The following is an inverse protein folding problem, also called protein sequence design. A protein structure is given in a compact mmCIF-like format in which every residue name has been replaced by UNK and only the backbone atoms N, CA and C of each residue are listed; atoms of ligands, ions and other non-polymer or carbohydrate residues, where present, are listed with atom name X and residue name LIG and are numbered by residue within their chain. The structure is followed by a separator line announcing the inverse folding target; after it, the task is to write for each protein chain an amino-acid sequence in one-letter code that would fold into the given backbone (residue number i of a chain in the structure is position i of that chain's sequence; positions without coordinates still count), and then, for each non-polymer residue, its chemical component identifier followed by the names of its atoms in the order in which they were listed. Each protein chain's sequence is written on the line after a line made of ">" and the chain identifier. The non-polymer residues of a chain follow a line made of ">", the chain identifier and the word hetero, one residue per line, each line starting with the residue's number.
data_IF_972038978222
#
_entry.id   IF_972038978222
#
_cell.length_a   1.000
_cell.length_b   1.000
_cell.length_c   1.000
_cell.angle_alpha   90.00
_cell.angle_beta   90.00
_cell.angle_gamma   90.00
#
_symmetry.space_group_name_H-M   'P 1'
#
loop_
_entity.id
_entity.type
_entity.pdbx_description
1 polymer ?
#
# COMPACT_ATOMS: atom_id res chain seq x y z
N UNK A 1 22.04 34.70 14.57
CA UNK A 1 20.74 34.59 14.22
C UNK A 1 20.32 33.44 13.39
N UNK A 2 19.98 32.88 14.92
CA UNK A 2 19.76 31.29 13.75
C UNK A 2 17.83 31.52 13.08
N UNK A 3 18.75 30.75 11.69
CA UNK A 3 17.76 30.86 10.91
C UNK A 3 16.76 29.49 11.71
N UNK A 4 15.48 29.51 11.65
CA UNK A 4 14.56 28.83 12.03
C UNK A 4 14.17 28.00 10.75
N UNK A 5 14.88 26.32 11.11
CA UNK A 5 14.43 25.90 9.97
C UNK A 5 13.57 25.17 9.67
N UNK A 6 12.27 26.00 9.26
CA UNK A 6 11.03 25.83 9.28
C UNK A 6 10.71 24.80 8.29
N UNK A 7 10.62 23.25 8.93
CA UNK A 7 10.39 21.70 8.82
C UNK A 7 9.19 21.83 9.32
N UNK A 8 8.29 22.51 9.79
CA UNK A 8 7.42 21.66 11.15
C UNK A 8 7.03 19.97 10.69
N UNK A 9 7.75 18.95 11.44
CA UNK A 9 6.77 17.95 10.66
C UNK A 9 5.51 18.02 11.31
N UNK A 10 4.57 17.28 10.47
CA UNK A 10 3.36 17.78 10.83
C UNK A 10 3.21 17.32 12.59
N UNK A 11 2.22 17.48 13.20
CA UNK A 11 2.11 16.77 14.44
C UNK A 11 1.48 15.46 14.30
N UNK A 12 1.44 14.27 15.31
CA UNK A 12 1.21 12.98 14.67
C UNK A 12 -0.56 12.82 14.47
N UNK A 13 -0.99 13.70 15.47
CA UNK A 13 -2.44 14.20 15.14
C UNK A 13 -3.48 14.39 14.21
N UNK A 14 -2.58 14.81 13.09
CA UNK A 14 -2.86 15.36 11.69
C UNK A 14 -3.01 14.48 10.56
N UNK A 15 -2.42 12.91 10.62
CA UNK A 15 -2.41 11.79 9.89
C UNK A 15 -2.66 10.53 10.81
N UNK A 16 -3.63 10.67 11.10
CA UNK A 16 -4.30 9.33 11.96
C UNK A 16 -4.59 8.91 10.75
N UNK A 17 -4.50 7.26 10.64
CA UNK A 17 -5.35 6.13 10.15
C UNK A 17 -5.01 6.62 8.92
N UNK A 18 -3.81 6.92 8.30
CA UNK A 18 -2.87 7.01 6.96
C UNK A 18 -1.52 6.62 6.78
N UNK A 19 -1.08 5.74 8.07
CA UNK A 19 0.15 5.17 8.60
C UNK A 19 0.04 4.16 7.59
N UNK A 20 1.26 3.71 7.27
CA UNK A 20 1.77 2.54 7.24
C UNK A 20 2.77 1.82 8.17
N UNK A 21 2.30 1.28 8.40
CA UNK A 21 3.34 0.13 9.39
C UNK A 21 4.28 -1.06 9.05
N UNK A 22 5.51 -1.07 9.18
CA UNK A 22 6.15 -2.21 8.74
C UNK A 22 5.63 -3.24 9.60
N UNK A 23 5.99 -4.88 9.03
CA UNK A 23 5.86 -6.01 9.98
C UNK A 23 6.16 -5.88 11.67
N UNK A 24 7.57 -5.27 11.63
CA UNK A 24 8.05 -5.07 12.87
C UNK A 24 7.46 -3.91 13.91
N UNK A 25 7.02 -2.94 12.97
CA UNK A 25 6.09 -1.84 13.68
C UNK A 25 4.88 -2.75 14.00
N UNK A 26 4.04 -3.67 13.51
CA UNK A 26 2.89 -4.14 13.53
C UNK A 26 3.12 -5.06 15.03
N UNK A 27 3.89 -5.99 15.10
CA UNK A 27 4.35 -6.18 16.40
C UNK A 27 4.56 -5.56 17.49
N UNK A 28 5.78 -4.18 17.40
CA UNK A 28 5.58 -3.55 18.58
C UNK A 28 4.19 -2.96 19.11
N UNK A 29 3.23 -2.66 18.16
CA UNK A 29 1.72 -2.18 18.47
C UNK A 29 0.67 -3.68 18.98
N UNK A 30 0.95 -4.65 18.47
CA UNK A 30 0.32 -6.33 19.44
C UNK A 30 0.91 -6.05 20.83
N UNK A 31 2.33 -5.98 20.95
CA UNK A 31 2.74 -5.70 22.04
C UNK A 31 2.41 -4.63 23.10
N UNK A 32 2.34 -3.56 22.54
CA UNK A 32 2.12 -2.48 23.48
C UNK A 32 0.35 -2.57 23.38
N UNK A 33 -0.29 -2.99 22.62
CA UNK A 33 -2.11 -3.70 23.14
C UNK A 33 -2.17 -4.31 24.09
N UNK A 34 -1.40 -5.30 24.32
CA UNK A 34 -1.33 -6.63 25.29
C UNK A 34 -1.21 -5.93 26.31
N UNK A 35 0.06 -5.32 26.43
CA UNK A 35 0.91 -3.97 27.81
C UNK A 35 -0.41 -3.51 28.15
N UNK A 36 -1.16 -2.71 27.62
CA UNK A 36 -2.35 -1.61 27.79
C UNK A 36 -3.52 -2.77 28.29
N UNK A 37 -3.54 -3.80 27.97
CA UNK A 37 -4.84 -5.01 28.64
C UNK A 37 -5.58 -5.67 27.77
N UNK A 38 -5.66 -5.38 26.72
CA UNK A 38 -6.33 -6.14 25.34
C UNK A 38 -5.21 -7.46 25.52
N UNK A 39 -6.37 -8.68 25.47
CA UNK A 39 -5.29 -9.62 25.26
C UNK A 39 -5.19 -10.66 23.95
N UNK A 40 -4.14 -10.91 23.42
CA UNK A 40 -3.85 -11.47 21.93
C UNK A 40 -5.01 -12.71 21.44
N UNK A 41 -5.60 -13.34 22.51
CA UNK A 41 -7.14 -13.75 22.36
C UNK A 41 -8.37 -13.14 22.04
N UNK A 42 -8.12 -12.35 22.54
CA UNK A 42 -9.32 -10.43 22.17
C UNK A 42 -8.66 -10.23 21.17
N UNK A 43 -7.62 -9.94 21.01
CA UNK A 43 -7.75 -9.49 19.09
C UNK A 43 -7.50 -10.48 18.00
N UNK A 44 -7.12 -11.88 17.94
CA UNK A 44 -7.15 -12.74 17.31
C UNK A 44 -9.19 -12.96 17.13
N UNK A 45 -9.73 -12.79 18.07
CA UNK A 45 -11.37 -12.87 18.16
C UNK A 45 -11.62 -11.90 17.29
N UNK A 46 -11.54 -10.82 17.43
CA UNK A 46 -11.64 -9.88 16.77
C UNK A 46 -11.11 -9.18 15.46
N UNK A 47 -10.02 -9.78 15.32
CA UNK A 47 -9.69 -10.38 14.02
C UNK A 47 -10.50 -10.91 12.84
N UNK A 48 -10.72 -12.27 13.25
CA UNK A 48 -11.52 -13.37 12.49
C UNK A 48 -12.95 -13.02 12.84
N UNK A 49 -13.25 -12.22 13.35
CA UNK A 49 -14.80 -11.73 13.23
C UNK A 49 -15.24 -10.64 12.27
N UNK A 50 -14.04 -9.40 11.93
CA UNK A 50 -14.12 -8.51 11.07
C UNK A 50 -13.91 -8.91 9.93
N UNK A 51 -13.14 -10.41 9.79
CA UNK A 51 -13.29 -11.24 8.20
C UNK A 51 -14.32 -11.40 8.09
N UNK A 52 -15.21 -12.56 8.97
CA UNK A 52 -16.38 -12.98 8.62
C UNK A 52 -17.65 -11.62 8.24
N UNK A 53 -17.18 -10.67 9.28
CA UNK A 53 -18.58 -9.63 8.33
C UNK A 53 -18.02 -9.46 7.15
N UNK A 54 -17.24 -9.12 6.82
CA UNK A 54 -16.38 -8.62 5.61
C UNK A 54 -17.32 -9.75 4.22
N UNK A 55 -16.96 -11.07 4.83
CA UNK A 55 -17.33 -12.43 3.72
C UNK A 55 -18.97 -12.04 4.01
N UNK A 56 -19.46 -12.22 5.13
CA UNK A 56 -20.97 -11.99 4.97
C UNK A 56 -21.88 -10.70 4.51
N UNK A 57 -21.15 -9.70 3.88
CA UNK A 57 -21.61 -8.91 3.34
C UNK A 57 -21.46 -9.06 2.36
N UNK A 58 -21.00 -9.75 1.61
CA UNK A 58 -20.23 -9.79 -0.06
C UNK A 58 -20.70 -11.34 -0.50
N UNK A 59 -20.82 -12.11 0.11
CA UNK A 59 -21.19 -13.86 -0.51
C UNK A 59 -22.22 -14.43 0.62
N UNK A 60 -22.78 -14.82 0.08
CA UNK A 60 -24.36 -15.60 0.34
C UNK A 60 -23.86 -17.32 1.09
N UNK A 61 -24.20 -17.80 2.20
CA UNK A 61 -23.80 -19.17 2.72
C UNK A 61 -23.56 -19.92 0.95
N UNK A 62 -21.93 -20.21 1.19
CA UNK A 62 -21.51 -21.54 0.00
C UNK A 62 -20.54 -22.39 0.98
N UNK A 63 -19.97 -23.09 0.00
CA UNK A 63 -19.03 -24.00 -0.14
C UNK A 63 -17.72 -23.54 0.04
N UNK A 64 -17.49 -23.22 1.76
CA UNK A 64 -16.25 -22.43 2.09
C UNK A 64 -15.23 -23.75 2.43
N UNK A 65 -13.86 -23.11 1.83
CA UNK A 65 -12.37 -23.73 2.62
C UNK A 65 -11.42 -22.52 3.40
N UNK A 66 -11.16 -23.04 4.51
CA UNK A 66 -10.50 -22.01 5.39
C UNK A 66 -9.17 -23.00 5.29
N UNK A 67 -7.58 -22.26 4.79
CA UNK A 67 -6.77 -22.90 4.58
C UNK A 67 -5.78 -22.28 6.31
N UNK A 68 -5.28 -22.59 7.19
CA UNK A 68 -4.77 -22.32 8.47
C UNK A 68 -3.10 -22.85 8.17
N UNK A 69 -2.18 -21.33 8.81
CA UNK A 69 -1.08 -22.11 9.19
C UNK A 69 -0.69 -22.04 10.59
N UNK A 70 0.63 -22.58 10.67
CA UNK A 70 0.42 -22.33 12.01
C UNK A 70 1.18 -21.49 13.04
N UNK A 71 0.91 -20.25 12.75
CA UNK A 71 0.90 -19.09 13.65
C UNK A 71 -0.20 -18.26 13.39
N UNK A 72 -0.45 -16.83 13.65
CA UNK A 72 -1.10 -16.77 14.01
C UNK A 72 -2.42 -15.89 13.14
N UNK A 73 -1.84 -16.00 12.05
CA UNK A 73 -2.43 -15.70 10.79
C UNK A 73 -3.36 -16.88 10.55
N UNK A 74 -3.10 -18.32 10.88
CA UNK A 74 -3.82 -19.30 11.40
C UNK A 74 -4.68 -19.73 12.17
N UNK A 75 -4.36 -19.04 13.29
CA UNK A 75 -5.29 -18.69 14.42
C UNK A 75 -6.64 -17.78 14.24
N UNK A 76 -6.51 -16.48 13.15
CA UNK A 76 -7.50 -16.32 12.91
C UNK A 76 -8.65 -16.69 11.65
N UNK A 77 -7.86 -17.88 11.32
CA UNK A 77 -8.90 -18.78 10.22
C UNK A 77 -9.15 -19.71 11.30
N UNK A 78 -9.09 -20.18 11.99
CA UNK A 78 -9.89 -20.87 12.86
C UNK A 78 -10.69 -20.26 13.86
N UNK A 79 -10.78 -18.76 13.76
CA UNK A 79 -12.00 -18.02 14.32
C UNK A 79 -13.16 -17.53 13.37
N UNK A 80 -13.07 -17.35 12.19
CA UNK A 80 -13.33 -17.12 10.95
C UNK A 80 -13.96 -18.23 10.77
N UNK A 81 -13.67 -20.15 10.61
CA UNK A 81 -14.10 -21.20 10.06
C UNK A 81 -15.19 -21.11 11.52
N UNK A 82 -15.04 -20.90 12.90
CA UNK A 82 -16.24 -21.07 14.05
C UNK A 82 -16.88 -20.44 13.71
N UNK A 83 -16.81 -18.43 13.16
CA UNK A 83 -18.36 -18.13 13.18
C UNK A 83 -18.97 -18.22 11.39
N UNK A 84 -18.32 -18.65 10.75
CA UNK A 84 -18.90 -19.62 9.63
C UNK A 84 -19.56 -20.19 9.87
N UNK A 85 -18.90 -21.35 10.49
CA UNK A 85 -19.77 -22.85 10.57
C UNK A 85 -21.58 -22.28 11.70
N UNK A 86 -20.87 -21.39 12.73
CA UNK A 86 -21.85 -21.22 13.58
C UNK A 86 -22.87 -20.63 12.90
N UNK A 87 -22.67 -19.60 11.68
CA UNK A 87 -23.43 -18.70 10.97
C UNK A 87 -24.33 -19.91 10.02
N UNK A 88 -24.13 -21.31 10.17
CA UNK A 88 -24.98 -21.68 8.74
C UNK A 88 -24.29 -22.38 7.34
N UNK A 89 -22.70 -21.72 7.31
CA UNK A 89 -22.15 -22.11 6.43
C UNK A 89 -21.06 -23.21 6.24
N UNK A 90 -21.35 -24.27 4.97
CA UNK A 90 -20.18 -25.62 4.82
C UNK A 90 -19.22 -25.39 4.45
N UNK A 91 -18.49 -25.65 6.19
CA UNK A 91 -16.50 -24.56 6.27
C UNK A 91 -15.99 -26.40 6.51
N UNK A 92 -14.84 -26.11 5.38
CA UNK A 92 -13.98 -27.19 5.56
C UNK A 92 -12.58 -26.58 6.36
N UNK A 93 -12.00 -27.21 6.70
CA UNK A 93 -10.82 -25.83 8.09
C UNK A 93 -9.99 -27.50 7.63
N UNK A 94 -8.54 -26.37 6.71
CA UNK A 94 -7.85 -27.38 6.47
C UNK A 94 -6.13 -26.48 7.58
N UNK A 95 -5.35 -27.65 7.50
CA UNK A 95 -4.47 -26.69 8.38
C UNK A 95 -2.95 -27.11 7.85
N UNK A 96 -2.26 -26.70 7.62
CA UNK A 96 -0.40 -26.76 7.70
C UNK A 96 0.15 -27.06 8.56
N UNK A 97 0.26 -28.56 8.84
CA UNK A 97 0.69 -29.23 10.38
C UNK A 97 -0.18 -29.68 10.94
N UNK A 98 0.49 -29.80 12.16
CA UNK A 98 -1.04 -30.47 13.19
C UNK A 98 -1.48 -29.67 14.62
N UNK A 99 -2.18 -29.71 14.95
CA UNK A 99 -2.79 -29.01 15.63
C UNK A 99 -2.30 -29.14 17.18
N UNK A 100 -1.63 -30.34 17.79
CA UNK A 100 -0.93 -29.98 18.90
C UNK A 100 0.58 -29.53 18.71
N UNK A 101 1.07 -29.01 17.58
CA UNK A 101 2.08 -27.95 17.48
C UNK A 101 1.87 -26.50 17.68
N UNK A 102 0.58 -26.29 17.93
CA UNK A 102 0.28 -24.74 17.72
C UNK A 102 0.59 -24.28 19.24
N UNK A 103 0.77 -22.98 19.23
CA UNK A 103 0.78 -22.18 20.85
C UNK A 103 0.27 -20.88 20.46
N UNK A 104 0.27 -20.94 22.05
CA UNK A 104 -0.47 -18.99 22.36
C UNK A 104 -2.12 -19.16 21.98
N UNK A 105 -1.94 -17.80 21.16
CA UNK A 105 -3.78 -17.53 20.94
C UNK A 105 -3.96 -18.46 19.79
N UNK A 106 -3.38 -18.76 18.95
CA UNK A 106 -3.55 -19.35 18.01
C UNK A 106 -4.16 -21.06 18.51
N UNK A 107 -3.30 -21.28 19.34
CA UNK A 107 -3.66 -22.72 19.66
C UNK A 107 -5.32 -22.76 20.56
N UNK A 108 -5.38 -21.36 21.61
CA UNK A 108 -6.49 -21.48 22.49
C UNK A 108 -7.76 -21.27 21.15
N UNK A 109 -7.57 -20.58 19.66
CA UNK A 109 -8.72 -20.72 19.07
C UNK A 109 -8.89 -22.08 18.36
N UNK A 110 -7.82 -22.72 18.40
CA UNK A 110 -8.24 -24.31 17.47
C UNK A 110 -8.49 -25.00 18.24
N UNK A 111 -8.63 -24.95 19.85
CA UNK A 111 -9.23 -25.54 20.60
C UNK A 111 -10.78 -25.38 21.00
N UNK A 112 -10.80 -24.31 20.35
CA UNK A 112 -12.44 -23.79 19.93
C UNK A 112 -13.10 -24.60 19.12
N UNK A 113 -12.50 -24.94 18.15
CA UNK A 113 -12.85 -25.34 17.05
C UNK A 113 -13.67 -27.27 17.40
N UNK A 114 -14.66 -27.43 16.71
CA UNK A 114 -15.45 -28.51 17.25
C UNK A 114 -15.66 -29.82 15.72
N UNK A 115 -15.24 -28.88 14.52
CA UNK A 115 -15.47 -29.85 13.53
C UNK A 115 -13.95 -30.20 13.36
N UNK A 116 -14.15 -30.98 12.05
CA UNK A 116 -12.59 -31.93 11.73
C UNK A 116 -11.68 -31.21 10.66
N UNK A 117 -10.54 -31.47 11.57
CA UNK A 117 -9.46 -30.36 10.57
C UNK A 117 -8.67 -31.48 9.66
N UNK A 118 -8.66 -30.83 8.36
CA UNK A 118 -8.39 -31.95 7.20
C UNK A 118 -6.67 -31.61 7.11
N UNK A 119 -5.59 -31.87 6.84
CA UNK A 119 -4.24 -32.07 6.22
C UNK A 119 -4.78 -30.84 4.99
N UNK A 120 -3.58 -30.18 4.87
CA UNK A 120 -3.35 -29.05 3.72
C UNK A 120 -2.88 -30.08 2.36
N UNK A 121 -4.00 -29.87 1.40
CA UNK A 121 -3.71 -30.68 -0.15
C UNK A 121 -4.49 -29.93 -0.67
N UNK A 122 -4.22 -30.07 -2.32
CA UNK A 122 -4.90 -29.44 -3.47
C UNK A 122 -6.33 -30.10 -4.02
N UNK A 123 -6.72 -30.73 -3.61
CA UNK A 123 -7.59 -31.67 -3.63
C UNK A 123 -8.95 -30.67 -2.88
N UNK A 124 -8.78 -30.05 -1.47
CA UNK A 124 -9.53 -29.27 -0.93
C UNK A 124 -10.40 -28.34 -2.05
N UNK A 125 -9.66 -27.82 -2.69
CA UNK A 125 -10.13 -27.06 -3.96
C UNK A 125 -10.94 -26.93 -4.83
N UNK A 126 -11.26 -28.86 -5.21
CA UNK A 126 -12.00 -29.01 -6.25
C UNK A 126 -13.54 -28.46 -6.17
N UNK A 127 -13.96 -28.16 -4.90
CA UNK A 127 -15.50 -28.16 -4.30
C UNK A 127 -15.51 -26.91 -3.89
N UNK A 128 -14.70 -26.51 -3.67
CA UNK A 128 -14.95 -24.73 -3.06
C UNK A 128 -14.91 -23.98 -3.84
N UNK A 129 -16.28 -23.39 -3.30
CA UNK A 129 -17.20 -22.00 -4.11
C UNK A 129 -16.40 -20.64 -3.58
N UNK A 130 -15.64 -20.48 -2.23
CA UNK A 130 -14.95 -19.24 -1.43
C UNK A 130 -13.95 -20.03 -0.94
N UNK A 131 -12.29 -19.15 -0.97
CA UNK A 131 -11.42 -19.54 -0.28
C UNK A 131 -11.16 -18.72 0.52
N UNK A 132 -10.29 -18.89 2.43
CA UNK A 132 -9.87 -18.03 3.03
C UNK A 132 -8.48 -18.54 2.89
N UNK A 133 -7.88 -17.58 2.72
CA UNK A 133 -6.02 -17.85 2.60
C UNK A 133 -5.86 -17.30 4.25
N UNK A 134 -5.87 -17.96 4.85
CA UNK A 134 -4.87 -17.59 6.35
C UNK A 134 -3.69 -18.76 6.90
N UNK A 135 -3.23 -19.05 5.75
CA UNK A 135 -1.94 -19.73 5.67
C UNK A 135 -0.53 -18.89 6.26
N UNK A 136 0.25 -17.63 5.61
CA UNK A 136 1.22 -17.36 6.16
C UNK A 136 0.85 -15.51 6.20
N UNK A 137 0.54 -14.68 6.88
CA UNK A 137 0.70 -13.37 7.36
C UNK A 137 1.81 -12.43 6.68
N UNK A 138 1.61 -10.96 6.98
CA UNK A 138 2.76 -10.31 6.53
C UNK A 138 4.30 -10.41 7.04
N UNK A 139 4.47 -11.05 8.09
CA UNK A 139 5.92 -11.97 8.38
C UNK A 139 6.35 -13.11 7.71
N UNK A 140 5.87 -13.81 6.91
CA UNK A 140 6.61 -14.54 6.02
C UNK A 140 7.55 -14.09 5.30
N UNK A 141 8.95 -14.40 5.71
CA UNK A 141 10.14 -14.21 5.22
C UNK A 141 11.01 -15.30 3.86
N UNK A 142 10.49 -16.42 3.58
CA UNK A 142 11.17 -17.04 2.77
C UNK A 142 9.97 -17.27 1.55
N UNK A 143 10.95 -17.61 0.43
CA UNK A 143 9.89 -18.10 -0.58
C UNK A 143 8.65 -19.59 -0.03
N UNK A 144 7.57 -19.55 -0.98
CA UNK A 144 6.59 -20.69 -0.84
C UNK A 144 7.43 -21.88 -1.29
N UNK A 145 7.35 -23.43 -0.80
CA UNK A 145 7.89 -24.34 -1.13
C UNK A 145 6.46 -25.45 -1.02
N UNK A 146 6.65 -26.84 -1.16
CA UNK A 146 5.81 -27.53 -1.02
C UNK A 146 4.65 -27.85 -1.75
N UNK A 147 3.70 -28.33 -0.45
CA UNK A 147 1.89 -28.21 -0.60
C UNK A 147 1.34 -26.77 -0.70
N UNK A 148 2.37 -25.77 -0.15
CA UNK A 148 1.58 -24.39 0.04
C UNK A 148 1.64 -24.13 -1.44
N UNK A 149 2.98 -24.19 -1.74
CA UNK A 149 3.15 -23.64 -3.35
C UNK A 149 2.45 -24.16 -4.21
N UNK A 150 2.05 -25.55 -4.10
CA UNK A 150 0.91 -26.14 -5.12
C UNK A 150 -0.35 -25.57 -4.84
N UNK A 151 -0.98 -25.50 -4.15
CA UNK A 151 -2.01 -24.88 -3.44
C UNK A 151 -2.54 -23.15 -4.00
N UNK A 152 -1.33 -22.41 -3.69
CA UNK A 152 -1.37 -21.19 -4.04
C UNK A 152 -1.66 -21.01 -5.79
N UNK A 153 -1.13 -21.91 -6.49
CA UNK A 153 -1.02 -21.66 -7.84
C UNK A 153 -2.38 -22.83 -8.42
N UNK A 154 -2.62 -23.64 -7.59
CA UNK A 154 -3.99 -24.49 -7.94
C UNK A 154 -5.04 -23.45 -7.92
N UNK A 155 -4.92 -21.91 -6.77
CA UNK A 155 -6.30 -21.22 -6.53
C UNK A 155 -6.48 -20.04 -7.45
N UNK A 156 -5.18 -20.03 -8.39
CA UNK A 156 -5.14 -18.99 -9.32
C UNK A 156 -6.03 -19.45 -10.96
N UNK A 157 -5.40 -20.77 -11.03
CA UNK A 157 -5.91 -21.79 -12.03
C UNK A 157 -7.46 -22.36 -12.01
N UNK A 158 -7.61 -21.92 -11.04
CA UNK A 158 -9.25 -22.50 -10.69
C UNK A 158 -9.88 -21.56 -10.58
N UNK A 159 -9.36 -20.12 -10.34
CA UNK A 159 -10.37 -19.49 -10.80
C UNK A 159 -11.20 -18.55 -9.13
N UNK A 160 -10.94 -19.20 -8.44
CA UNK A 160 -11.64 -19.45 -6.94
C UNK A 160 -11.54 -18.49 -6.28
N UNK A 161 -12.91 -17.80 -5.96
CA UNK A 161 -12.68 -16.12 -4.86
C UNK A 161 -11.61 -16.42 -3.64
N UNK A 162 -10.75 -15.57 -3.67
CA UNK A 162 -10.15 -15.93 -2.55
C UNK A 162 -10.16 -14.76 -1.98
N UNK A 163 -9.59 -14.96 -0.22
CA UNK A 163 -9.98 -14.11 0.87
C UNK A 163 -8.81 -14.01 1.34
N UNK A 164 -8.29 -12.96 1.19
CA UNK A 164 -6.66 -13.09 2.19
C UNK A 164 -7.15 -12.47 3.50
N UNK A 165 -6.27 -13.01 4.55
CA UNK A 165 -6.03 -12.75 6.14
C UNK A 165 -4.96 -11.89 6.21
N UNK A 166 -4.97 -10.71 6.50
CA UNK A 166 -3.56 -9.81 6.79
C UNK A 166 -2.95 -9.52 5.19
N UNK A 167 -2.08 -10.35 4.82
CA UNK A 167 -1.89 -10.08 3.22
C UNK A 167 -1.84 -11.79 2.32
N UNK A 168 -2.12 -11.93 1.21
CA UNK A 168 -2.18 -12.66 0.74
C UNK A 168 -1.27 -13.88 0.56
N UNK A 169 -0.90 -15.29 1.08
CA UNK A 169 -0.25 -15.57 1.47
C UNK A 169 1.19 -15.60 0.28
N UNK A 170 2.40 -15.41 0.31
CA UNK A 170 3.38 -15.10 -0.13
C UNK A 170 3.71 -13.68 -0.89
N UNK A 171 2.55 -13.06 0.14
CA UNK A 171 3.58 -11.39 -0.17
C UNK A 171 4.01 -10.94 0.99
N UNK A 172 5.38 -10.35 0.59
CA UNK A 172 6.41 -9.56 1.87
C UNK A 172 5.17 -8.29 2.42
N UNK A 173 5.10 -8.37 3.54
CA UNK A 173 4.24 -7.42 4.04
C UNK A 173 5.12 -5.75 4.03
N UNK A 174 6.76 -6.04 4.12
CA UNK A 174 6.98 -4.38 4.43
C UNK A 174 7.36 -4.16 2.17
N UNK A 175 7.91 -4.90 1.39
CA UNK A 175 8.42 -4.54 0.31
C UNK A 175 7.19 -4.77 -0.96
N UNK A 176 6.11 -5.35 -0.71
CA UNK A 176 5.38 -6.18 -1.97
C UNK A 176 5.94 -6.96 -2.40
N UNK A 177 7.24 -7.78 -2.34
CA UNK A 177 7.49 -8.80 -3.10
C UNK A 177 6.89 -10.19 -2.92
N UNK A 178 6.46 -10.75 -3.94
CA UNK A 178 5.80 -11.79 -4.05
C UNK A 178 6.96 -13.11 -4.16
N UNK A 179 6.86 -13.74 -2.90
CA UNK A 179 7.95 -14.79 -2.34
C UNK A 179 7.46 -15.97 -3.05
N UNK A 180 8.13 -16.62 -4.21
CA UNK A 180 7.68 -17.35 -4.85
C UNK A 180 6.57 -17.16 -6.24
N UNK A 181 5.52 -17.43 -5.25
CA UNK A 181 3.71 -17.19 -5.81
C UNK A 181 2.92 -16.50 -4.92
N UNK A 182 2.00 -16.19 -5.21
CA UNK A 182 0.84 -15.64 -4.18
C UNK A 182 -0.82 -15.61 -4.97
N UNK A 183 -1.37 -16.05 -4.57
CA UNK A 183 -2.71 -16.33 -4.79
C UNK A 183 -3.47 -14.57 -5.34
N UNK A 184 -4.16 -14.45 -6.65
CA UNK A 184 -5.05 -13.31 -6.80
C UNK A 184 -6.18 -12.81 -5.73
N UNK A 185 -5.67 -12.53 -4.59
CA UNK A 185 -7.00 -12.00 -3.70
C UNK A 185 -7.90 -11.38 -4.68
N UNK A 186 -9.45 -11.72 -4.10
CA UNK A 186 -10.37 -10.81 -4.56
C UNK A 186 -10.63 -9.80 -3.21
N UNK A 187 -10.31 -10.03 -2.47
CA UNK A 187 -10.02 -9.20 -1.18
C UNK A 187 -9.13 -9.44 0.06
N UNK A 188 -8.19 -8.27 0.48
CA UNK A 188 -7.79 -8.70 1.57
C UNK A 188 -8.33 -8.11 2.58
N UNK A 189 -7.94 -8.67 3.87
CA UNK A 189 -8.96 -7.68 5.34
C UNK A 189 -7.26 -8.07 6.10
N UNK A 190 -7.13 -6.59 6.42
CA UNK A 190 -5.57 -6.05 7.17
C UNK A 190 -6.35 -5.88 8.15
N UNK A 191 -5.23 -5.64 9.38
CA UNK A 191 -6.15 -5.03 10.91
C UNK A 191 -5.36 -4.31 11.51
N UNK A 192 -6.01 -2.65 12.04
CA UNK A 192 -5.14 -1.62 12.48
C UNK A 192 -4.89 -0.75 11.48
N UNK A 193 -3.79 -1.47 10.61
CA UNK A 193 -2.99 -0.07 9.60
C UNK A 193 -2.78 -1.01 8.80
N UNK A 194 -2.50 -0.63 7.50
CA UNK A 194 -1.91 -1.27 6.48
C UNK A 194 -0.75 -1.36 6.48
N UNK A 195 0.35 -2.07 5.52
CA UNK A 195 1.34 -2.18 6.14
C UNK A 195 2.19 -2.16 4.37
N UNK A 196 2.53 -1.92 3.59
CA UNK A 196 3.65 -1.20 2.46
C UNK A 196 3.71 -2.10 1.54
N UNK A 197 3.43 -3.40 1.72
CA UNK A 197 3.71 -4.25 1.06
C UNK A 197 2.12 -4.37 0.10
N UNK A 198 1.21 -3.75 0.90
CA UNK A 198 -0.71 -3.67 0.28
C UNK A 198 -0.52 -2.61 -0.95
N UNK A 199 0.43 -1.73 -0.63
CA UNK A 199 0.75 -0.41 -1.98
C UNK A 199 2.17 -0.98 -2.69
N UNK A 200 2.60 -2.03 -3.21
CA UNK A 200 4.00 -1.67 -3.61
C UNK A 200 4.15 -2.85 -4.62
N UNK A 201 4.16 -3.15 -5.70
CA UNK A 201 4.00 -3.85 -6.85
C UNK A 201 5.00 -4.65 -6.67
N UNK A 202 5.08 -6.05 -6.72
CA UNK A 202 3.72 -6.70 -7.53
C UNK A 202 2.55 -7.40 -6.17
N UNK A 203 2.87 -6.88 -4.66
CA UNK A 203 1.88 -7.41 -3.86
C UNK A 203 1.03 -6.54 -3.80
N UNK A 204 0.52 -5.29 -3.99
CA UNK A 204 -0.97 -4.45 -4.89
C UNK A 204 -1.79 -5.12 -5.55
N UNK A 205 -0.58 -6.08 -6.87
CA UNK A 205 -1.99 -6.55 -7.74
C UNK A 205 -2.34 -7.94 -7.11
N UNK A 206 -1.98 -8.42 -6.02
CA UNK A 206 -2.40 -9.67 -5.96
C UNK A 206 -3.48 -9.46 -4.18
N UNK A 207 -3.49 -8.33 -3.92
CA UNK A 207 -4.91 -8.57 -2.59
C UNK A 207 -5.68 -7.72 -3.40
N UNK A 208 -6.07 -7.40 -4.38
CA UNK A 208 -7.34 -7.23 -4.78
C UNK A 208 -8.02 -6.19 -4.17
N UNK A 209 -9.12 -6.27 -3.34
CA UNK A 209 -10.14 -4.93 -2.81
C UNK A 209 -8.87 -4.92 -1.13
N UNK A 210 -8.50 -4.19 -0.57
CA UNK A 210 -8.04 -3.89 0.30
C UNK A 210 -9.10 -3.54 1.55
N UNK A 211 -9.25 -4.13 2.94
CA UNK A 211 -9.86 -3.85 3.65
C UNK A 211 -8.98 -4.15 4.76
N UNK A 212 -8.99 -2.28 5.93
CA UNK A 212 -8.40 -2.34 6.80
C UNK A 212 -9.85 -2.09 8.15
N UNK A 213 -9.65 -3.18 9.24
CA UNK A 213 -10.28 -3.08 10.46
C UNK A 213 -9.65 -3.07 11.54
N UNK A 214 -10.39 -2.12 12.46
CA UNK A 214 -10.27 -2.06 13.53
C UNK A 214 -10.84 -3.04 14.46
N UNK A 215 -9.80 -3.53 15.15
CA UNK A 215 -9.72 -4.92 16.18
C UNK A 215 -9.73 -4.82 17.65
N UNK A 216 -9.76 -3.26 17.75
CA UNK A 216 -9.71 -2.96 19.72
C UNK A 216 -8.47 -2.58 19.87
N UNK A 217 -7.06 -2.19 18.87
CA UNK A 217 -5.80 -1.35 19.35
C UNK A 217 -6.26 0.07 19.32
N UNK A 218 -5.95 0.49 20.35
CA UNK A 218 -5.94 1.64 21.14
C UNK A 218 -5.28 2.84 20.07
N UNK A 219 -5.58 3.43 19.65
CA UNK A 219 -4.58 4.67 18.93
C UNK A 219 -3.08 5.11 19.65
N UNK A 220 -3.42 5.28 20.86
CA UNK A 220 -2.42 5.77 21.54
C UNK A 220 -1.21 4.77 21.66
N UNK A 221 -1.19 3.47 21.26
CA UNK A 221 -0.09 2.46 20.82
C UNK A 221 0.55 3.14 20.03
N UNK A 222 0.21 4.29 18.85
CA UNK A 222 1.16 4.91 17.77
C UNK A 222 2.20 5.52 18.34
N UNK A 223 1.61 6.33 19.56
CA UNK A 223 2.37 7.51 20.59
C UNK A 223 4.02 6.82 20.74
N UNK A 224 4.31 6.30 20.73
CA UNK A 224 5.44 5.13 21.04
C UNK A 224 6.08 4.42 19.32
N UNK A 225 5.34 4.97 18.39
CA UNK A 225 5.57 4.12 17.13
C UNK A 225 6.14 5.13 15.93
N UNK A 226 7.35 5.40 15.84
CA UNK A 226 7.54 6.05 14.57
C UNK A 226 7.22 6.00 12.96
N UNK A 227 6.25 5.60 12.82
CA UNK A 227 5.41 5.59 11.14
C UNK A 227 6.62 6.22 10.82
N UNK A 228 7.50 6.17 9.33
CA UNK A 228 8.35 6.83 8.47
C UNK A 228 7.40 6.73 6.74
N UNK A 229 5.89 6.19 6.49
CA UNK A 229 5.26 5.99 5.37
C UNK A 229 3.81 6.19 5.90
N UNK A 230 3.27 7.12 4.77
CA UNK A 230 1.92 7.05 5.08
C UNK A 230 1.42 6.83 3.61
N UNK A 231 -0.18 6.31 3.43
CA UNK A 231 -0.78 5.77 2.18
C UNK A 231 -0.69 7.61 1.82
N UNK A 232 -0.72 7.94 0.55
CA UNK A 232 -1.26 9.81 0.03
C UNK A 232 -2.59 9.63 0.07
N UNK A 233 -2.73 10.16 0.75
CA UNK A 233 -4.39 10.18 1.51
C UNK A 233 -4.25 12.19 0.97
N UNK A 234 -5.51 13.34 0.59
CA UNK A 234 -5.77 14.11 0.63
C UNK A 234 -5.66 14.99 1.76
N UNK A 235 -6.28 14.01 2.93
CA UNK A 235 -6.12 14.49 4.69
C UNK A 235 -5.19 14.70 5.19
N UNK A 236 -3.72 14.36 4.44
CA UNK A 236 -2.71 14.31 4.78
C UNK A 236 -1.56 15.36 4.63
N UNK A 237 -2.32 16.78 3.38
CA UNK A 237 -1.71 17.77 3.20
C UNK A 237 -2.72 18.45 2.65
N UNK A 238 -4.44 18.35 2.79
CA UNK A 238 -4.88 19.28 2.27
C UNK A 238 -5.15 20.90 3.13
N UNK A 239 -4.97 20.63 3.97
CA UNK A 239 -5.09 21.75 5.29
C UNK A 239 -3.95 22.64 5.27
N UNK A 240 -2.81 21.83 4.36
CA UNK A 240 -1.74 22.72 4.00
C UNK A 240 -1.45 23.10 2.40
N UNK A 241 -2.44 23.08 1.93
CA UNK A 241 -2.83 22.89 0.11
C UNK A 241 -3.02 24.30 0.13
N UNK A 242 -2.26 25.36 -0.72
CA UNK A 242 -2.53 27.03 -1.14
C UNK A 242 -3.38 26.99 -2.18
N UNK A 243 -4.18 27.36 -1.32
CA UNK A 243 -5.97 27.57 -2.12
C UNK A 243 -5.64 28.82 -2.43
N UNK A 244 -5.82 29.12 -3.46
CA UNK A 244 -6.07 30.89 -4.10
C UNK A 244 -6.44 31.59 -3.49
N UNK A 245 -6.66 32.82 -3.00
CA UNK A 245 -7.16 33.98 -2.70
C UNK A 245 -7.58 34.76 -3.77
N UNK A 246 -8.09 36.07 -3.38
CA UNK A 246 -8.43 37.06 -4.21
C UNK A 246 -7.50 37.42 -4.75
N UNK A 247 -6.33 38.13 -3.79
CA UNK A 247 -5.45 39.13 -3.83
C UNK A 247 -3.99 38.20 -4.89
N UNK A 248 -4.26 37.15 -4.63
CA UNK A 248 -3.15 36.50 -5.63
C UNK A 248 -2.99 36.61 -7.28
N UNK A 249 -1.96 36.81 -7.84
CA UNK A 249 -1.34 36.61 -9.05
C UNK A 249 -0.70 36.05 -9.37
N UNK A 250 -0.39 36.06 -11.05
CA UNK A 250 0.67 35.05 -11.42
C UNK A 250 2.30 34.77 -10.55
N UNK A 251 2.35 35.58 -9.98
CA UNK A 251 3.85 36.14 -9.18
C UNK A 251 3.93 35.40 -8.02
N UNK A 252 2.65 35.17 -7.46
CA UNK A 252 2.64 34.83 -6.00
C UNK A 252 2.76 33.26 -5.71
N UNK A 253 1.97 33.04 -7.26
CA UNK A 253 1.06 31.58 -7.10
C UNK A 253 2.22 30.67 -7.59
N UNK A 254 3.72 31.21 -7.94
CA UNK A 254 4.53 30.11 -7.82
C UNK A 254 4.72 30.07 -9.52
N UNK A 255 6.58 29.64 -9.90
CA UNK A 255 6.91 29.89 -11.54
C UNK A 255 7.63 28.06 -11.25
N UNK A 256 6.98 27.70 -12.47
CA UNK A 256 7.74 26.35 -12.83
C UNK A 256 8.01 26.34 -13.90
N UNK A 257 9.13 25.84 -13.90
CA UNK A 257 10.37 25.86 -14.97
C UNK A 257 10.64 24.08 -15.11
N UNK A 258 10.63 23.72 -16.17
CA UNK A 258 10.19 22.27 -16.85
C UNK A 258 11.77 22.37 -17.66
N UNK A 259 12.22 21.45 -17.56
CA UNK A 259 13.25 20.97 -18.04
C UNK A 259 12.75 20.05 -19.54
N UNK A 260 12.83 20.02 -20.74
CA UNK A 260 11.92 19.75 -21.57
C UNK A 260 12.72 18.54 -22.57
N UNK A 261 12.49 17.46 -22.63
CA UNK A 261 13.50 16.16 -23.39
C UNK A 261 12.96 16.55 -24.49
N UNK A 262 14.26 16.44 -25.78
CA UNK A 262 14.55 16.56 -26.96
C UNK A 262 13.73 15.31 -28.22
N UNK A 263 14.01 14.27 -27.81
CA UNK A 263 13.42 12.90 -28.21
C UNK A 263 11.50 13.25 -27.82
N UNK A 264 11.77 13.02 -26.36
CA UNK A 264 10.27 12.80 -25.84
C UNK A 264 9.21 13.88 -25.39
N UNK A 265 8.59 14.64 -26.34
CA UNK A 265 7.98 16.02 -25.85
C UNK A 265 7.24 15.70 -25.45
N UNK A 266 6.55 14.99 -24.99
CA UNK A 266 5.00 14.55 -24.71
C UNK A 266 4.63 14.97 -23.14
N UNK A 267 5.54 14.22 -22.52
CA UNK A 267 5.84 14.08 -21.43
C UNK A 267 6.00 15.20 -20.14
N UNK A 268 7.04 16.20 -21.00
CA UNK A 268 7.28 17.49 -20.65
C UNK A 268 5.93 18.25 -20.73
N UNK A 269 5.11 18.60 -22.07
CA UNK A 269 3.78 19.06 -22.05
C UNK A 269 2.80 18.85 -21.28
N UNK A 270 2.47 17.53 -20.96
CA UNK A 270 1.85 16.79 -19.92
C UNK A 270 2.08 17.62 -18.40
N UNK A 271 3.37 17.46 -18.17
CA UNK A 271 3.55 17.85 -16.67
C UNK A 271 3.24 19.82 -16.84
N UNK A 272 3.72 20.20 -18.23
CA UNK A 272 3.16 21.39 -18.10
C UNK A 272 1.76 22.30 -17.64
N UNK A 273 0.98 21.62 -18.65
CA UNK A 273 -0.75 21.50 -18.57
C UNK A 273 -0.96 21.06 -17.00
N UNK A 274 0.11 19.94 -16.47
CA UNK A 274 -0.63 19.60 -14.94
C UNK A 274 -0.07 20.75 -13.97
N UNK A 275 0.97 21.45 -14.13
CA UNK A 275 1.40 22.54 -13.40
C UNK A 275 0.73 23.85 -13.31
N UNK A 276 -0.09 23.99 -14.69
CA UNK A 276 -1.48 24.69 -14.43
C UNK A 276 -2.27 24.77 -14.19
N UNK A 277 -2.74 23.45 -14.01
CA UNK A 277 -4.02 23.02 -13.70
C UNK A 277 -3.66 22.66 -11.99
N UNK A 278 -2.78 22.77 -11.22
CA UNK A 278 -2.89 22.31 -10.08
C UNK A 278 -2.43 23.95 -9.78
N UNK A 279 -2.51 25.22 -10.36
CA UNK A 279 -2.54 26.58 -9.76
C UNK A 279 -0.97 26.92 -10.20
N UNK A 280 0.04 26.92 -10.40
CA UNK A 280 1.18 27.23 -11.04
C UNK A 280 0.94 28.93 -11.37
N UNK A 281 1.14 29.34 -11.14
CA UNK A 281 0.80 31.14 -11.73
C UNK A 281 1.58 31.48 -12.98
N UNK A 282 3.14 30.68 -12.95
CA UNK A 282 3.59 30.80 -14.34
C UNK A 282 4.16 29.56 -14.59
N UNK A 283 4.39 29.00 -15.70
CA UNK A 283 4.82 27.73 -16.60
C UNK A 283 5.88 28.39 -17.61
N UNK A 284 7.37 27.61 -17.29
CA UNK A 284 8.30 27.85 -18.67
C UNK A 284 9.00 26.47 -18.54
N UNK A 285 8.68 26.37 -20.05
CA UNK A 285 9.53 24.92 -20.61
C UNK A 285 10.94 25.69 -21.61
N UNK A 286 11.77 25.25 -20.78
CA UNK A 286 13.38 25.05 -21.08
C UNK A 286 13.77 24.25 -22.31
N UNK A 287 14.01 24.09 -23.51
CA UNK A 287 14.29 23.23 -24.15
C UNK A 287 15.25 22.96 -25.26
N UNK A 288 15.68 22.51 -26.17
CA UNK A 288 16.54 22.44 -27.21
C UNK A 288 15.81 23.75 -28.14
N UNK A 289 16.35 24.39 -28.95
CA UNK A 289 16.14 25.51 -29.99
C UNK A 289 14.97 24.87 -30.96
N UNK A 290 15.70 23.68 -30.83
CA UNK A 290 15.22 22.89 -32.71
C UNK A 290 13.34 22.25 -32.24
N UNK A 291 13.13 22.11 -30.68
CA UNK A 291 12.27 21.71 -30.54
C UNK A 291 10.99 22.29 -29.51
N UNK A 292 11.54 23.70 -29.21
CA UNK A 292 10.63 24.86 -28.34
C UNK A 292 9.25 24.68 -29.34
N UNK A 293 9.50 24.68 -30.71
CA UNK A 293 7.63 25.11 -31.24
C UNK A 293 7.13 23.90 -31.16
N UNK A 294 7.54 23.00 -30.50
CA UNK A 294 6.61 21.43 -30.47
C UNK A 294 6.02 21.77 -29.10
N UNK A 295 6.80 22.23 -28.42
CA UNK A 295 6.28 22.66 -26.70
C UNK A 295 5.44 23.96 -26.90
N UNK A 296 5.19 24.84 -27.90
CA UNK A 296 4.50 26.46 -27.61
C UNK A 296 3.42 26.02 -28.54
N UNK A 297 3.73 25.27 -29.78
CA UNK A 297 2.31 25.57 -30.78
C UNK A 297 0.83 25.39 -30.45
N UNK A 298 0.72 24.32 -29.15
CA UNK A 298 -0.48 24.25 -28.63
C UNK A 298 -1.14 24.94 -27.32
N UNK A 299 -0.18 25.51 -26.35
CA UNK A 299 -0.12 26.30 -25.43
C UNK A 299 -0.45 27.53 -24.69
N UNK A 300 -1.02 28.25 -25.51
CA UNK A 300 -1.34 29.83 -25.31
C UNK A 300 -1.01 29.80 -23.54
N UNK A 301 -0.10 30.95 -23.10
CA UNK A 301 0.42 31.32 -21.71
C UNK A 301 1.20 30.02 -20.92
N UNK A 302 1.83 28.92 -21.97
CA UNK A 302 3.13 28.46 -21.44
C UNK A 302 4.37 29.58 -22.27
N UNK A 303 4.86 29.48 -21.04
CA UNK A 303 6.26 30.39 -21.62
C UNK A 303 7.89 29.18 -22.36
N UNK A 304 8.91 29.67 -23.07
CA UNK A 304 9.19 28.75 -23.27
C UNK A 304 11.04 29.78 -23.33
N UNK A 305 11.87 28.75 -22.49
CA UNK A 305 13.31 29.58 -22.68
C UNK A 305 13.75 28.12 -23.72
N UNK A 306 14.84 28.42 -24.75
CA UNK A 306 15.99 27.84 -25.33
C UNK A 306 17.36 27.20 -24.29
N UNK A 307 17.94 26.32 -24.17
CA UNK A 307 19.00 25.97 -23.79
C UNK A 307 19.73 24.87 -24.36
N UNK A 308 20.82 24.67 -24.17
CA UNK A 308 21.75 23.26 -25.18
C UNK A 308 22.62 22.64 -24.37
N UNK A 309 22.94 23.43 -22.76
CA UNK A 309 23.92 23.22 -22.32
C UNK A 309 23.57 23.05 -20.67
N UNK A 310 24.15 22.55 -19.35
CA UNK A 310 23.70 22.59 -18.13
C UNK A 310 23.95 23.48 -17.74
N UNK A 311 25.23 24.54 -18.02
CA UNK A 311 25.36 26.05 -17.61
C UNK A 311 24.17 26.66 -18.16
N UNK A 312 23.60 26.41 -19.28
CA UNK A 312 23.20 27.46 -19.95
C UNK A 312 21.45 27.03 -19.05
N UNK A 313 21.21 26.23 -18.87
CA UNK A 313 19.95 25.68 -17.69
C UNK A 313 20.43 26.35 -16.47
N UNK A 314 21.60 26.01 -15.66
CA UNK A 314 21.76 26.92 -14.55
C UNK A 314 21.39 28.29 -14.30
N UNK A 315 22.14 29.15 -15.76
CA UNK A 315 21.83 30.43 -15.52
C UNK A 315 20.22 30.53 -15.68
N UNK A 316 19.57 29.93 -16.27
CA UNK A 316 17.93 29.93 -16.43
C UNK A 316 17.50 30.24 -14.71
N UNK A 317 18.11 29.13 -13.91
CA UNK A 317 17.74 29.12 -12.12
C UNK A 317 17.86 30.49 -11.42
N UNK A 318 19.17 31.02 -12.14
CA UNK A 318 19.02 32.42 -11.37
C UNK A 318 18.21 33.33 -11.03
N UNK A 319 17.44 33.08 -12.29
CA UNK A 319 15.87 33.72 -11.78
C UNK A 319 14.96 33.04 -10.73
N UNK A 320 15.34 33.88 -9.29
CA UNK A 320 14.40 32.96 -7.95
C UNK A 320 12.96 32.97 -8.02
N UNK A 321 12.55 33.50 -9.29
CA UNK A 321 10.74 33.32 -9.24
C UNK A 321 10.74 32.25 -9.94
N UNK A 322 11.42 31.39 -10.17
CA UNK A 322 11.22 29.84 -10.63
C UNK A 322 11.95 28.90 -9.21
N UNK A 323 10.59 29.23 -8.65
CA UNK A 323 10.43 28.23 -7.23
C UNK A 323 10.41 26.79 -7.50
N UNK A 324 9.64 26.22 -8.24
CA UNK A 324 9.29 24.56 -8.61
C UNK A 324 10.28 24.30 -9.80
N UNK A 325 11.33 23.65 -9.49
CA UNK A 325 11.81 22.67 -10.76
C UNK A 325 11.90 21.06 -11.21
N UNK A 326 11.50 21.14 -12.36
CA UNK A 326 11.17 19.41 -12.75
C UNK A 326 11.69 19.25 -13.83
N UNK A 327 12.91 18.31 -13.52
CA UNK A 327 14.12 17.62 -14.36
C UNK A 327 13.49 15.83 -15.13
N UNK A 328 13.43 15.43 -16.00
CA UNK A 328 13.62 14.47 -15.94
C UNK A 328 12.22 13.74 -17.25
N UNK A 329 11.35 14.16 -17.42
CA UNK A 329 10.05 14.58 -18.35
C UNK A 329 10.33 14.48 -19.99
N UNK A 330 10.81 13.16 -20.22
CA UNK A 330 11.50 12.79 -21.95
C UNK A 330 12.34 13.36 -22.10
N UNK A 331 13.84 13.83 -20.75
CA UNK A 331 14.69 13.93 -20.99
C UNK A 331 15.89 13.03 -21.50
N UNK A 332 15.62 11.64 -20.95
CA UNK A 332 16.24 10.44 -21.26
C UNK A 332 17.37 10.47 -19.94
N UNK A 333 18.09 9.10 -20.14
CA UNK A 333 19.30 8.67 -19.39
C UNK A 333 20.64 9.26 -20.13
N UNK A 334 20.98 10.37 -19.65
CA UNK A 334 22.04 10.60 -20.70
C UNK A 334 23.02 11.88 -19.75
N UNK A 335 23.92 12.28 -19.99
CA UNK A 335 25.11 13.23 -19.31
C UNK A 335 24.49 14.20 -19.28
N UNK A 336 23.43 15.07 -20.18
CA UNK A 336 23.12 16.58 -20.02
C UNK A 336 21.88 16.45 -19.13
N UNK A 337 21.17 15.30 -18.88
CA UNK A 337 19.81 15.37 -17.79
C UNK A 337 20.57 15.49 -16.74
N UNK A 338 22.12 14.08 -16.30
CA UNK A 338 22.93 13.94 -14.99
C UNK A 338 23.14 15.72 -14.81
N UNK A 339 23.91 16.33 -15.54
CA UNK A 339 24.69 17.83 -14.75
C UNK A 339 23.41 18.56 -15.04
N UNK A 340 22.34 18.53 -15.32
CA UNK A 340 21.49 19.54 -15.13
C UNK A 340 20.84 19.38 -13.39
N UNK A 341 20.77 18.28 -13.20
CA UNK A 341 20.11 17.93 -12.25
C UNK A 341 21.42 18.01 -11.22
N UNK A 342 22.88 18.40 -11.36
CA UNK A 342 23.59 18.67 -9.93
C UNK A 342 24.23 20.21 -10.05
N UNK A 343 23.62 20.81 -11.24
CA UNK A 343 24.03 22.12 -11.14
C UNK A 343 22.80 22.89 -10.21
#
# INVERSE_FOLDING_TARGET
>A
GQADDGTKRPSMSENSGTELLTVEQMYLVDSAAIASGVSGVELMEAAGTAVVSEIRQRWASRKTVVLCGPGNNGGDGFVIARHLADAGWHVTLSLLGERDALNGDARHHADLWTGEIVPLSVSLLNDAELLVDAIFGAGLARPLDGTVLEIVRAIDDLEIPCIAVDVPTGVHGDSGMVLGEAPGAEMTVTFFRPKPGHFLMPGRARCGRLVVRDIGIPETVLDGICSQVWHNDPKNWLDNFPWPRPEDHKYTRGHTLIAGGSAMTGAGRLAAAAARRIGSGMVTIAASPEVLPTYTGDAPGLLSLPFRTAEEFGSILEDDRKNAILVGPGGGVNRTTHDIVLN
#
